data_IF_249765861180
#
_entry.id   IF_249765861180
#
_cell.length_a   1.000
_cell.length_b   1.000
_cell.length_c   1.000
_cell.angle_alpha   90.00
_cell.angle_beta   90.00
_cell.angle_gamma   90.00
#
_symmetry.space_group_name_H-M   'P 1'
#
loop_
_entity.id
_entity.type
_entity.pdbx_description
1 polymer ?
#
# COMPACT_ATOMS: atom_id res chain seq x y z
N UNK A 1 -10.91 -18.65 -2.71
CA UNK A 1 -9.26 -17.99 -2.86
C UNK A 1 -9.20 -16.35 -3.34
N UNK A 2 -9.96 -15.17 -2.48
CA UNK A 2 -10.31 -14.04 -2.58
C UNK A 2 -10.03 -13.44 -1.99
N UNK A 3 -9.40 -13.67 -0.65
CA UNK A 3 -9.08 -12.28 0.53
C UNK A 3 -7.40 -12.92 0.59
N UNK A 4 -6.87 -12.07 0.71
CA UNK A 4 -5.54 -11.87 1.59
C UNK A 4 -5.68 -11.76 3.13
N UNK A 5 -6.63 -10.35 3.53
CA UNK A 5 -7.00 -10.43 4.37
C UNK A 5 -8.16 -9.85 4.92
N UNK A 6 -9.15 -10.25 5.50
CA UNK A 6 -10.41 -9.89 5.55
C UNK A 6 -11.27 -8.74 4.70
N UNK A 7 -11.04 -7.46 4.47
CA UNK A 7 -10.86 -6.07 4.01
C UNK A 7 -9.60 -6.08 2.60
N UNK A 8 -8.92 -6.81 2.11
CA UNK A 8 -7.77 -6.98 0.87
C UNK A 8 -8.20 -8.40 0.43
N UNK A 9 -8.56 -7.75 -0.61
CA UNK A 9 -9.10 -9.45 -2.10
C UNK A 9 -7.70 -9.16 -2.92
N UNK A 10 -7.35 -10.73 -3.36
CA UNK A 10 -6.27 -11.01 -4.40
C UNK A 10 -6.36 -10.33 -5.66
N UNK A 11 -7.67 -10.01 -6.34
CA UNK A 11 -8.36 -8.89 -7.19
C UNK A 11 -7.42 -7.55 -7.30
N UNK A 12 -7.89 -7.10 -5.99
CA UNK A 12 -7.25 -5.90 -5.87
C UNK A 12 -5.52 -5.63 -5.64
N UNK A 13 -5.33 -6.79 -5.18
CA UNK A 13 -3.08 -6.46 -4.92
C UNK A 13 -2.44 -7.51 -5.95
N UNK A 14 -3.03 -7.76 -6.64
CA UNK A 14 -2.19 -8.78 -7.87
C UNK A 14 -1.50 -8.03 -8.46
N UNK A 15 -0.45 -8.16 -9.39
CA UNK A 15 0.51 -7.86 -10.64
C UNK A 15 -0.80 -7.94 -11.52
N UNK A 16 -0.90 -7.03 -11.95
CA UNK A 16 -1.30 -5.97 -13.77
C UNK A 16 -1.68 -7.26 -14.65
N UNK A 17 0.39 -7.11 -14.53
CA UNK A 17 0.83 -8.11 -15.72
C UNK A 17 0.97 -9.34 -15.72
N UNK A 18 1.18 -9.77 -14.29
CA UNK A 18 0.92 -11.59 -14.57
C UNK A 18 -0.17 -11.85 -13.49
N UNK A 19 -0.81 -10.98 -12.82
CA UNK A 19 -2.12 -11.96 -12.07
C UNK A 19 -1.35 -12.36 -10.85
N UNK A 20 0.11 -12.27 -10.49
CA UNK A 20 0.63 -13.12 -9.39
C UNK A 20 0.19 -12.18 -8.26
N UNK A 21 0.30 -12.67 -6.78
CA UNK A 21 -0.65 -11.92 -5.87
C UNK A 21 0.47 -12.25 -4.29
N UNK A 22 2.34 -11.84 -4.68
CA UNK A 22 2.87 -12.37 -3.29
C UNK A 22 3.47 -11.61 -2.53
N UNK A 23 2.05 -11.21 -1.71
CA UNK A 23 2.28 -9.77 -0.45
C UNK A 23 2.58 -11.11 0.73
N UNK A 24 3.15 -10.23 1.41
CA UNK A 24 3.98 -10.51 2.80
C UNK A 24 2.67 -10.32 3.44
N UNK A 25 2.61 -11.81 4.75
CA UNK A 25 1.81 -11.81 5.23
C UNK A 25 1.88 -10.74 6.80
N UNK A 26 2.98 -10.63 7.02
CA UNK A 26 3.09 -9.40 8.47
C UNK A 26 2.79 -8.11 7.89
N UNK A 27 2.95 -8.16 6.60
CA UNK A 27 2.81 -6.55 6.24
C UNK A 27 1.58 -5.73 6.21
N UNK A 28 0.52 -7.35 5.39
CA UNK A 28 -0.57 -7.68 5.41
C UNK A 28 -1.47 -7.45 6.46
N UNK A 29 -1.15 -8.05 7.42
CA UNK A 29 -1.75 -7.88 9.10
C UNK A 29 -1.80 -6.62 9.36
N UNK A 30 -0.66 -5.61 9.43
CA UNK A 30 -0.59 -4.70 9.62
C UNK A 30 -1.33 -3.63 8.67
N UNK A 31 -1.70 -3.69 7.47
CA UNK A 31 -2.42 -3.11 6.40
C UNK A 31 -3.59 -3.13 6.66
N UNK A 32 -4.18 -4.41 7.62
CA UNK A 32 -5.83 -4.44 7.76
C UNK A 32 -6.05 -4.40 8.90
N UNK A 33 -4.77 -3.69 9.97
CA UNK A 33 -5.30 -3.04 11.42
C UNK A 33 -4.98 -1.61 10.82
N UNK A 34 -4.98 -1.01 9.87
CA UNK A 34 -4.75 0.12 9.36
C UNK A 34 -6.17 0.30 8.89
N UNK A 35 -6.81 -0.48 8.02
CA UNK A 35 -8.42 -0.50 7.65
C UNK A 35 -9.44 -0.65 8.92
N UNK A 36 -8.54 -1.39 9.72
CA UNK A 36 -9.62 -1.32 10.91
C UNK A 36 -9.56 -0.53 11.85
N UNK A 37 -8.47 0.29 12.04
CA UNK A 37 -9.03 1.49 12.78
C UNK A 37 -9.44 2.73 12.34
N UNK A 38 -9.07 2.84 11.15
CA UNK A 38 -9.57 4.06 9.95
C UNK A 38 -11.17 4.10 10.12
N UNK A 39 -11.34 2.34 9.83
CA UNK A 39 -12.86 2.30 9.47
C UNK A 39 -13.83 2.34 8.40
N UNK A 40 -13.29 2.99 7.49
CA UNK A 40 -13.90 3.38 6.16
C UNK A 40 -13.12 2.58 5.06
N UNK A 41 -13.51 2.34 4.10
CA UNK A 41 -12.81 1.91 2.64
C UNK A 41 -11.91 2.14 2.33
N UNK A 42 -10.80 1.27 2.95
CA UNK A 42 -9.21 1.85 1.55
C UNK A 42 -9.67 0.83 0.31
N UNK A 43 -8.94 1.48 -0.42
CA UNK A 43 -9.01 0.87 -1.56
C UNK A 43 -8.17 0.89 -2.55
N UNK A 44 -7.29 -0.44 -2.63
CA UNK A 44 -6.10 -0.15 -3.25
C UNK A 44 -5.86 0.06 -4.69
N UNK A 45 -5.17 0.75 -5.46
CA UNK A 45 -4.68 0.59 -6.69
C UNK A 45 -3.38 0.25 -7.04
N UNK A 46 -2.39 -0.24 -5.98
CA UNK A 46 -1.66 -1.61 -6.65
C UNK A 46 -0.87 -1.81 -5.46
N UNK A 47 -0.65 -2.66 -5.60
CA UNK A 47 -0.55 -3.98 -4.71
C UNK A 47 1.35 -4.55 -4.93
N UNK A 48 0.94 -5.88 -5.41
CA UNK A 48 2.03 -6.59 -5.49
C UNK A 48 2.37 -6.45 -6.97
N UNK A 49 3.96 -5.91 -7.50
CA UNK A 49 4.07 -5.43 -8.52
C UNK A 49 5.33 -7.02 -9.15
N UNK A 50 5.45 -7.75 -9.91
CA UNK A 50 6.42 -8.49 -10.16
C UNK A 50 7.35 -7.71 -10.33
N UNK A 51 8.83 -7.58 -10.33
CA UNK A 51 9.76 -7.22 -10.96
C UNK A 51 10.18 -7.05 -12.45
N UNK A 52 9.67 -7.48 -13.37
CA UNK A 52 9.06 -7.15 -14.58
C UNK A 52 8.16 -6.03 -15.03
N UNK A 53 7.34 -5.86 -14.42
CA UNK A 53 6.40 -4.91 -14.18
C UNK A 53 6.70 -3.67 -13.80
N UNK A 54 7.36 -4.06 -12.48
CA UNK A 54 7.89 -2.46 -11.97
C UNK A 54 9.08 -1.65 -12.50
N UNK A 55 9.90 -2.64 -12.97
CA UNK A 55 11.12 -1.98 -13.72
C UNK A 55 10.12 -1.02 -15.07
N UNK A 56 9.36 -1.78 -15.79
CA UNK A 56 8.57 -0.89 -16.70
C UNK A 56 7.62 -0.12 -16.56
N UNK A 57 7.54 0.61 -14.85
CA UNK A 57 6.83 1.49 -14.53
C UNK A 57 7.57 3.23 -14.47
N UNK A 58 7.29 4.20 -15.37
CA UNK A 58 7.69 5.63 -14.90
C UNK A 58 8.15 5.86 -13.67
N UNK A 59 9.32 6.45 -13.24
CA UNK A 59 9.40 6.87 -12.17
C UNK A 59 9.56 5.74 -10.81
N UNK A 60 9.18 4.23 -11.34
CA UNK A 60 9.46 3.15 -10.28
C UNK A 60 10.92 3.60 -9.61
N UNK A 61 10.97 3.32 -8.51
CA UNK A 61 11.97 3.33 -7.78
C UNK A 61 12.75 1.86 -8.13
N UNK A 62 14.21 1.85 -7.55
CA UNK A 62 15.06 0.54 -8.51
C UNK A 62 14.86 -0.23 -6.78
N UNK A 63 14.99 0.18 -5.82
CA UNK A 63 14.65 -0.59 -4.53
C UNK A 63 13.00 -0.29 -4.00
N UNK A 64 11.64 -0.26 -4.96
CA UNK A 64 10.41 -0.52 -4.26
C UNK A 64 10.59 -2.03 -3.87
N UNK A 65 9.45 -1.49 -2.70
CA UNK A 65 8.85 -2.76 -1.95
C UNK A 65 7.58 -3.16 -2.59
N UNK A 66 7.36 -2.68 -3.50
CA UNK A 66 6.15 -3.36 -4.22
C UNK A 66 6.49 -4.96 -4.73
N UNK A 67 7.62 -4.99 -5.48
CA UNK A 67 8.25 -6.52 -5.65
C UNK A 67 8.24 -7.49 -4.70
N UNK A 68 8.69 -6.45 -3.27
CA UNK A 68 8.63 -7.42 -2.51
C UNK A 68 7.64 -8.16 -1.88
N UNK A 69 6.13 -7.52 -2.18
CA UNK A 69 4.88 -8.19 -1.81
C UNK A 69 4.64 -6.84 -0.50
N UNK A 70 5.31 -5.43 -0.39
CA UNK A 70 5.03 -5.05 1.05
C UNK A 70 4.89 -3.68 0.72
N UNK A 71 4.09 -3.63 -0.31
CA UNK A 71 3.98 -1.87 -0.49
C UNK A 71 2.46 -1.89 -0.83
N UNK A 72 1.57 -1.30 -0.89
CA UNK A 72 0.09 -0.80 -1.41
C UNK A 72 -0.12 0.63 -1.13
N UNK A 73 -0.49 1.28 -2.55
CA UNK A 73 -0.83 2.32 -3.01
C UNK A 73 -2.93 2.28 -2.79
N UNK A 74 -2.60 3.22 -1.88
CA UNK A 74 -3.99 3.21 -1.62
C UNK A 74 -4.89 4.86 -2.72
N UNK A 75 -5.90 5.02 -3.01
CA UNK A 75 -6.78 5.57 -3.12
C UNK A 75 -7.15 6.75 -2.41
N UNK A 76 -7.31 8.18 -2.52
CA UNK A 76 -7.18 8.99 -1.58
C UNK A 76 -7.80 10.19 -1.95
N UNK A 77 -7.85 10.34 -3.43
CA UNK A 77 -8.94 11.20 -4.00
C UNK A 77 -10.12 11.92 -3.91
N UNK A 78 -10.85 10.71 -3.15
CA UNK A 78 -12.18 10.30 -3.31
C UNK A 78 -12.35 10.87 -1.75
N UNK A 79 -11.49 10.91 -0.60
CA UNK A 79 -11.42 11.14 1.27
C UNK A 79 -11.74 12.02 0.96
N UNK A 80 -12.62 12.94 2.23
CA UNK A 80 -12.51 14.00 2.91
C UNK A 80 -11.30 14.37 3.31
N UNK A 81 -10.96 15.39 3.93
CA UNK A 81 -9.96 16.28 4.49
C UNK A 81 -9.88 15.44 5.85
N UNK A 82 -10.88 14.89 7.09
CA UNK A 82 -10.84 14.58 7.75
C UNK A 82 -10.69 13.00 7.78
N UNK A 83 -10.84 12.08 6.87
CA UNK A 83 -10.56 10.81 6.67
C UNK A 83 -9.33 10.88 6.06
N UNK A 84 -8.81 11.72 5.36
CA UNK A 84 -7.04 11.51 4.80
C UNK A 84 -6.53 11.58 6.13
N UNK A 85 -6.82 12.65 6.75
CA UNK A 85 -6.08 13.38 8.24
C UNK A 85 -5.86 11.79 9.07
N UNK A 86 -6.88 11.35 9.43
CA UNK A 86 -7.22 9.85 9.92
C UNK A 86 -6.13 8.91 9.54
N UNK A 87 -6.18 8.46 8.09
CA UNK A 87 -5.47 7.80 7.69
C UNK A 87 -3.73 8.11 7.69
N UNK A 88 -3.74 9.21 7.26
CA UNK A 88 -1.83 9.32 7.41
C UNK A 88 -1.97 9.24 8.81
N UNK A 89 -2.49 10.11 9.75
CA UNK A 89 -2.09 9.97 11.49
C UNK A 89 -1.99 8.22 11.93
N UNK A 90 -3.00 7.87 10.99
CA UNK A 90 -2.92 5.93 11.75
C UNK A 90 -1.59 5.47 11.00
N UNK A 91 -1.53 5.81 9.97
CA UNK A 91 -0.26 5.12 9.13
C UNK A 91 1.29 5.29 9.89
N UNK A 92 1.21 6.65 10.04
CA UNK A 92 2.87 7.18 10.58
C UNK A 92 2.74 6.27 12.41
N UNK A 93 1.70 6.18 12.84
CA UNK A 93 1.18 5.40 14.34
C UNK A 93 1.53 3.74 14.43
N UNK A 94 1.65 3.58 13.01
CA UNK A 94 1.50 1.88 13.50
C UNK A 94 2.69 1.69 12.61
N UNK A 95 3.40 2.69 12.22
CA UNK A 95 4.82 2.48 11.83
C UNK A 95 5.60 2.07 10.89
N UNK A 96 4.44 1.65 9.55
CA UNK A 96 4.82 1.66 8.28
C UNK A 96 6.56 2.11 8.29
N UNK A 97 7.11 1.58 7.10
CA UNK A 97 9.06 2.26 7.27
C UNK A 97 8.87 2.25 5.81
N UNK A 98 8.26 3.01 5.12
CA UNK A 98 7.81 4.07 4.35
C UNK A 98 6.67 4.54 3.91
N UNK A 99 6.41 5.97 3.69
CA UNK A 99 4.71 6.60 3.81
C UNK A 99 5.65 7.92 2.66
N UNK A 100 4.17 7.81 1.56
CA UNK A 100 4.25 8.34 0.27
C UNK A 100 2.87 9.52 0.71
N UNK A 101 3.02 10.38 0.43
CA UNK A 101 1.64 11.09 0.51
C UNK A 101 1.45 11.80 -0.30
N UNK A 102 0.83 11.70 -1.10
CA UNK A 102 0.28 12.56 -3.02
C UNK A 102 -1.28 12.96 -2.85
N UNK A 103 -1.71 13.62 -3.54
CA UNK A 103 -3.05 14.12 -4.30
C UNK A 103 -4.23 13.12 -4.47
N UNK A 104 -3.55 12.73 -4.84
CA UNK A 104 -4.71 11.00 -5.67
C UNK A 104 -4.28 9.96 -5.16
N UNK A 105 -3.26 9.19 -4.59
CA UNK A 105 -2.58 8.42 -4.00
C UNK A 105 -1.97 8.49 -2.81
N UNK A 106 -2.15 7.25 -1.61
CA UNK A 106 -1.26 7.25 -0.54
C UNK A 106 -0.57 5.97 -0.50
N UNK A 107 0.82 6.07 -0.44
CA UNK A 107 1.44 4.73 -0.10
C UNK A 107 1.71 4.70 0.90
N UNK A 108 1.94 3.16 1.89
CA UNK A 108 2.81 2.52 2.91
C UNK A 108 3.52 1.92 2.26
N UNK A 109 4.63 1.32 2.98
CA UNK A 109 5.01 0.01 2.91
C UNK A 109 6.07 -0.57 4.30
N UNK A 110 6.52 -1.90 4.07
CA UNK A 110 6.88 -2.61 5.06
C UNK A 110 8.52 -2.44 5.44
N UNK A 111 9.30 -1.59 4.45
CA UNK A 111 10.59 -1.71 4.22
C UNK A 111 11.35 -1.31 5.78
N UNK A 112 12.63 -2.13 5.81
CA UNK A 112 13.16 -2.12 7.20
C UNK A 112 13.94 -0.86 7.32
N UNK A 113 14.82 -0.44 8.21
CA UNK A 113 15.58 0.43 8.50
C UNK A 113 14.61 1.25 9.10
N UNK A 114 15.17 2.80 9.20
CA UNK A 114 14.88 4.01 9.85
C UNK A 114 13.62 4.28 8.87
N UNK A 115 12.65 5.09 9.31
CA UNK A 115 11.33 5.28 8.20
C UNK A 115 11.68 6.59 8.31
N UNK A 116 10.78 6.47 6.83
CA UNK A 116 11.15 7.22 5.75
C UNK A 116 10.08 7.75 5.43
N UNK A 117 9.57 8.99 4.60
CA UNK A 117 8.21 9.73 4.48
C UNK A 117 8.72 10.63 2.97
N UNK A 118 7.69 10.89 1.85
CA UNK A 118 8.00 11.77 0.89
C UNK A 118 6.23 12.08 0.74
N UNK A 119 6.45 13.01 0.05
CA UNK A 119 5.41 14.09 -0.95
C UNK A 119 5.46 13.50 -2.53
N UNK A 120 4.85 13.56 -3.58
CA UNK A 120 4.59 13.18 -4.54
C UNK A 120 3.07 13.52 -5.02
#
# INVERSE_FOLDING_TARGET
MGSVTPNFTVKELACPCCGACDMDQEFMRKAQVLRDIVGFPLIPVSGYRCRKYNSSLRGAAELSQHPEGKAIDFRVRNLTGARRYLLIRTAFLLGFGGIGIGKKQFHVDGRKGSPVSWGY
#
